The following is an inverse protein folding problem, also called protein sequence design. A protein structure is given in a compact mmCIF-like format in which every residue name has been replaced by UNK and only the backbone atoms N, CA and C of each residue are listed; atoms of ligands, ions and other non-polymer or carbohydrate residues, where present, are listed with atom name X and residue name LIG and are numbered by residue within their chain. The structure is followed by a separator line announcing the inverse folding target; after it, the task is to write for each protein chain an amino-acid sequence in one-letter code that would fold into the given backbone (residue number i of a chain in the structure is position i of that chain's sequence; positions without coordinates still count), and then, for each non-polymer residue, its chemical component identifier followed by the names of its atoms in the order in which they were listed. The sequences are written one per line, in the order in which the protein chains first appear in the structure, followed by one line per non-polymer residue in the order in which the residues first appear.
data_IF_592834505741
#
_entry.id   IF_592834505741
#
_cell.length_a   1.000
_cell.length_b   1.000
_cell.length_c   1.000
_cell.angle_alpha   90.00
_cell.angle_beta   90.00
_cell.angle_gamma   90.00
#
_symmetry.space_group_name_H-M   'P 1'
#
loop_
_entity.id
_entity.type
_entity.pdbx_description
1 polymer ?
#
# COMPACT_ATOMS: atom_id res chain seq x y z
N UNK A 1 -20.64 -15.63 -3.48
CA UNK A 1 -19.50 -14.73 -3.69
C UNK A 1 -18.85 -14.65 -2.22
N UNK A 2 -19.95 -14.40 -0.84
CA UNK A 2 -19.08 -14.65 0.56
C UNK A 2 -19.68 -15.69 1.32
N UNK A 3 -20.48 -16.88 0.47
CA UNK A 3 -20.42 -18.01 0.93
C UNK A 3 -19.59 -19.14 0.78
N UNK A 4 -18.78 -19.02 -0.71
CA UNK A 4 -17.72 -19.44 -0.70
C UNK A 4 -16.52 -19.20 -0.23
N UNK A 5 -16.07 -17.41 -0.01
CA UNK A 5 -15.16 -17.03 1.12
C UNK A 5 -15.09 -17.55 2.36
N UNK A 6 -16.49 -17.28 2.84
CA UNK A 6 -16.52 -17.96 4.34
C UNK A 6 -15.98 -19.56 4.41
N UNK A 7 -16.45 -20.32 3.60
CA UNK A 7 -16.24 -21.36 3.63
C UNK A 7 -14.64 -22.03 3.44
N UNK A 8 -14.15 -21.13 2.70
CA UNK A 8 -12.51 -21.80 2.54
C UNK A 8 -11.79 -21.46 3.56
N UNK A 9 -12.02 -20.11 4.02
CA UNK A 9 -10.99 -19.21 5.50
C UNK A 9 -11.06 -19.77 6.72
N UNK A 10 -12.60 -20.40 6.50
CA UNK A 10 -12.82 -20.82 8.51
C UNK A 10 -12.05 -22.42 8.28
N UNK A 11 -11.84 -23.13 7.87
CA UNK A 11 -11.03 -24.36 7.47
C UNK A 11 -9.48 -23.97 7.79
N UNK A 12 -8.77 -22.71 7.89
CA UNK A 12 -7.57 -22.77 8.18
C UNK A 12 -7.37 -22.81 10.25
N UNK A 13 -6.35 -23.56 10.58
CA UNK A 13 -6.19 -23.73 11.99
C UNK A 13 -5.60 -22.30 12.17
N UNK A 14 -5.99 -21.39 12.98
CA UNK A 14 -5.12 -20.11 13.77
C UNK A 14 -6.04 -18.83 12.68
N UNK A 15 -6.95 -19.17 11.44
CA UNK A 15 -7.53 -17.84 11.13
C UNK A 15 -7.17 -16.64 11.79
N UNK A 16 -7.60 -16.47 12.57
CA UNK A 16 -7.76 -15.08 13.32
C UNK A 16 -6.46 -14.70 14.04
N UNK A 17 -5.11 -15.66 14.14
CA UNK A 17 -4.13 -15.07 14.21
C UNK A 17 -3.74 -14.81 13.02
N UNK A 18 -3.58 -15.39 11.96
CA UNK A 18 -3.16 -15.26 10.72
C UNK A 18 -3.70 -13.53 10.12
N UNK A 19 -5.20 -13.58 10.04
CA UNK A 19 -5.86 -12.44 10.52
C UNK A 19 -4.98 -11.20 10.95
N UNK A 20 -5.28 -11.26 12.11
CA UNK A 20 -4.22 -9.89 13.17
C UNK A 20 -2.68 -9.41 12.97
N UNK A 21 -2.38 -10.93 12.16
CA UNK A 21 -0.89 -10.68 11.72
C UNK A 21 -0.87 -9.77 9.92
N UNK A 22 -1.48 -9.94 9.51
CA UNK A 22 -1.85 -9.36 8.30
C UNK A 22 -2.02 -8.40 8.28
N UNK A 23 -2.76 -7.88 9.65
CA UNK A 23 -3.22 -6.28 9.77
C UNK A 23 -2.09 -5.56 10.38
N UNK A 24 -1.14 -6.52 11.49
CA UNK A 24 -0.29 -5.47 11.74
C UNK A 24 0.60 -5.11 10.70
N UNK A 25 1.36 -6.13 9.71
CA UNK A 25 1.84 -6.20 8.89
C UNK A 25 1.62 -4.66 7.93
N UNK A 26 0.09 -4.84 7.50
CA UNK A 26 -0.45 -3.70 6.90
C UNK A 26 0.08 -2.31 6.97
N UNK A 27 -0.22 -2.29 8.50
CA UNK A 27 -0.23 -0.88 9.48
C UNK A 27 1.34 -0.12 9.67
N UNK A 28 2.30 -1.39 9.56
CA UNK A 28 3.71 -1.04 9.77
C UNK A 28 4.29 -0.97 8.05
N UNK A 29 3.87 -1.86 6.76
CA UNK A 29 3.86 -1.57 6.17
C UNK A 29 3.46 0.18 5.45
N UNK A 30 2.48 0.61 5.70
CA UNK A 30 2.22 1.89 5.43
C UNK A 30 2.96 3.40 6.77
N UNK A 31 2.86 2.67 7.79
CA UNK A 31 4.20 3.30 8.73
C UNK A 31 5.59 3.30 8.04
N UNK A 32 5.88 2.43 7.76
CA UNK A 32 7.45 2.61 7.15
C UNK A 32 7.29 3.44 5.63
N UNK A 33 6.37 3.26 4.64
CA UNK A 33 6.49 3.98 3.43
C UNK A 33 6.38 5.36 3.62
N UNK A 34 5.67 5.96 4.59
CA UNK A 34 5.29 7.15 5.31
C UNK A 34 7.00 7.53 5.92
N UNK A 35 7.48 6.85 6.46
CA UNK A 35 8.85 7.34 7.50
C UNK A 35 9.63 7.75 6.28
N UNK A 36 9.66 6.36 5.20
CA UNK A 36 10.62 6.33 4.34
C UNK A 36 10.28 7.87 3.61
N UNK A 37 8.87 8.26 3.03
CA UNK A 37 9.02 9.20 2.23
C UNK A 37 9.51 10.36 2.86
N UNK A 38 8.99 10.34 4.12
CA UNK A 38 9.28 12.16 5.04
C UNK A 38 11.02 12.02 5.65
N UNK A 39 11.52 11.00 5.60
CA UNK A 39 12.68 10.71 5.73
C UNK A 39 13.59 11.24 4.49
N UNK A 40 12.82 11.46 3.64
CA UNK A 40 13.63 12.48 2.55
C UNK A 40 14.32 13.51 2.48
N UNK A 41 15.47 14.17 2.09
CA UNK A 41 15.99 15.25 1.79
C UNK A 41 15.07 16.14 1.59
N UNK A 42 14.86 17.68 2.38
CA UNK A 42 14.24 18.68 1.77
C UNK A 42 14.83 18.93 0.64
N UNK A 43 13.39 19.21 -0.48
CA UNK A 43 13.24 19.19 -1.82
C UNK A 43 14.00 17.59 -2.52
N UNK A 44 14.00 16.55 -2.33
CA UNK A 44 14.39 15.60 -2.99
C UNK A 44 13.49 15.77 -4.13
N UNK A 45 11.97 15.86 -3.80
CA UNK A 45 10.44 15.97 -4.96
C UNK A 45 10.67 16.88 -6.03
N UNK A 46 11.69 17.83 -5.42
CA UNK A 46 11.14 19.03 -6.37
C UNK A 46 11.51 19.54 -8.06
N UNK A 47 12.41 18.33 -8.45
CA UNK A 47 12.63 18.59 -9.06
C UNK A 47 11.54 17.89 -9.96
N UNK A 48 11.26 16.61 -9.62
CA UNK A 48 10.33 16.18 -9.97
C UNK A 48 8.80 16.63 -9.97
N UNK A 49 8.26 17.53 -8.95
CA UNK A 49 7.26 18.39 -8.60
C UNK A 49 7.46 19.21 -10.01
N UNK A 50 8.56 19.82 -10.59
CA UNK A 50 8.38 21.06 -11.40
C UNK A 50 8.60 20.79 -12.99
N UNK A 51 8.58 19.37 -12.99
CA UNK A 51 8.58 19.10 -14.13
C UNK A 51 7.61 19.75 -14.76
N UNK A 52 7.48 19.84 -16.18
CA UNK A 52 7.25 19.88 -17.09
C UNK A 52 5.77 19.34 -17.14
N UNK A 53 4.02 19.36 -17.25
CA UNK A 53 3.35 18.48 -17.51
C UNK A 53 3.92 17.99 -19.13
N UNK A 54 3.98 16.87 -19.00
CA UNK A 54 4.01 15.66 -20.27
C UNK A 54 2.91 16.29 -21.22
N UNK A 55 3.19 16.99 -22.40
CA UNK A 55 2.15 17.65 -22.82
C UNK A 55 1.91 16.65 -24.21
N UNK A 56 2.44 15.44 -24.22
CA UNK A 56 2.55 14.37 -25.02
C UNK A 56 1.37 13.56 -25.16
N UNK A 57 -0.05 13.81 -24.62
CA UNK A 57 -0.77 12.77 -24.73
C UNK A 57 -1.44 12.96 -25.86
N UNK A 58 -1.09 11.87 -26.65
CA UNK A 58 -1.65 11.66 -28.32
C UNK A 58 -2.82 11.32 -28.40
N UNK A 59 -3.41 11.05 -27.39
CA UNK A 59 -4.99 10.19 -27.56
C UNK A 59 -6.22 11.19 -26.32
N UNK A 60 -5.62 12.56 -26.25
CA UNK A 60 -6.85 13.47 -25.72
C UNK A 60 -6.49 14.37 -26.72
#
# INVERSE_FOLDING_TARGET
MLKYFKEHFWQFEHADVIQTVILIASVLFFVGLVYVVLNKPKNHYKETSELPLDDEDPLF
#
